data_IF_759703994527
#
_entry.id   IF_759703994527
#
_cell.length_a   1.000
_cell.length_b   1.000
_cell.length_c   1.000
_cell.angle_alpha   90.00
_cell.angle_beta   90.00
_cell.angle_gamma   90.00
#
_symmetry.space_group_name_H-M   'P 1'
#
loop_
_entity.id
_entity.type
_entity.pdbx_description
1 polymer ?
#
# COMPACT_ATOMS: atom_id res chain seq x y z
N UNK A 1 7.15 -28.48 2.08
CA UNK A 1 6.43 -27.45 1.78
C UNK A 1 6.79 -26.68 -0.11
N UNK A 2 5.77 -26.14 -0.81
CA UNK A 2 6.23 -25.95 -2.21
C UNK A 2 5.97 -24.22 -1.97
N UNK A 3 7.25 -23.54 -2.25
CA UNK A 3 7.32 -21.87 -1.72
C UNK A 3 6.15 -21.49 -2.96
N UNK A 4 5.69 -20.52 -2.43
CA UNK A 4 4.82 -19.71 -3.55
C UNK A 4 5.04 -18.56 -3.57
N UNK A 5 5.93 -18.57 -4.88
CA UNK A 5 6.64 -17.00 -5.31
C UNK A 5 5.63 -16.77 -5.76
N UNK A 6 5.49 -15.06 -5.58
CA UNK A 6 4.67 -14.43 -5.69
C UNK A 6 5.42 -12.91 -6.48
N UNK A 7 5.24 -12.78 -7.74
CA UNK A 7 5.88 -11.70 -8.65
C UNK A 7 4.57 -10.39 -8.59
N UNK A 8 5.39 -9.13 -8.57
CA UNK A 8 4.29 -8.07 -8.93
C UNK A 8 5.08 -7.79 -9.38
N UNK A 9 4.48 -6.65 -10.53
CA UNK A 9 4.93 -5.59 -11.78
C UNK A 9 4.48 -4.26 -10.98
N UNK A 10 5.63 -3.07 -11.37
CA UNK A 10 5.49 -1.65 -10.43
C UNK A 10 6.03 -0.84 -11.68
N UNK A 11 5.52 0.55 -11.37
CA UNK A 11 6.37 1.61 -12.63
C UNK A 11 7.42 1.47 -11.90
N UNK A 12 8.60 1.86 -13.05
CA UNK A 12 9.65 2.66 -12.88
C UNK A 12 9.80 3.47 -11.63
N UNK A 13 8.99 4.84 -11.32
CA UNK A 13 9.24 5.34 -10.57
C UNK A 13 8.75 5.28 -9.77
N UNK A 14 7.59 3.87 -9.22
CA UNK A 14 7.64 3.76 -7.89
C UNK A 14 8.57 2.98 -7.30
N UNK A 15 9.42 1.66 -8.32
CA UNK A 15 10.66 1.05 -7.83
C UNK A 15 11.43 2.15 -7.17
N UNK A 16 11.62 3.39 -8.09
CA UNK A 16 13.15 4.18 -7.14
C UNK A 16 12.88 4.57 -5.90
N UNK A 17 11.46 4.91 -5.79
CA UNK A 17 11.13 4.97 -4.73
C UNK A 17 11.28 4.30 -3.66
N UNK A 18 10.80 3.24 -3.87
CA UNK A 18 10.78 1.87 -3.08
C UNK A 18 12.56 1.91 -2.25
N UNK A 19 13.24 1.77 -3.77
CA UNK A 19 14.48 1.34 -3.60
C UNK A 19 15.46 2.57 -2.43
N UNK A 20 15.28 3.68 -2.67
CA UNK A 20 15.63 4.76 -2.20
C UNK A 20 15.16 4.84 -0.46
N UNK A 21 14.01 4.28 0.03
CA UNK A 21 13.40 3.71 1.40
C UNK A 21 14.28 2.57 1.76
N UNK A 22 14.36 1.25 1.02
CA UNK A 22 15.18 0.17 1.47
C UNK A 22 16.71 0.64 2.07
N UNK A 23 17.35 1.67 1.23
CA UNK A 23 18.82 1.86 1.56
C UNK A 23 18.94 2.87 2.54
N UNK A 24 18.12 3.78 2.75
CA UNK A 24 17.82 4.30 3.86
C UNK A 24 17.24 3.74 4.94
N UNK A 25 16.47 2.72 5.01
CA UNK A 25 15.92 1.84 6.07
C UNK A 25 17.54 0.69 6.46
N UNK A 26 18.52 -0.09 5.47
CA UNK A 26 19.30 -0.46 5.59
C UNK A 26 20.69 0.35 6.38
N UNK A 27 20.97 1.46 6.04
CA UNK A 27 21.84 2.21 6.62
C UNK A 27 21.11 2.92 8.00
N UNK A 28 19.85 2.78 8.34
CA UNK A 28 19.60 3.13 10.14
C UNK A 28 20.09 1.78 11.16
N UNK A 29 19.82 0.52 10.11
CA UNK A 29 20.39 -0.55 10.78
C UNK A 29 21.64 -1.34 10.68
N UNK A 30 22.55 -0.31 10.28
CA UNK A 30 23.68 -0.93 9.82
C UNK A 30 23.91 -2.32 8.97
N UNK A 31 22.92 -2.97 8.08
CA UNK A 31 22.96 -4.24 7.39
C UNK A 31 22.13 -4.03 6.40
N UNK A 32 22.92 -4.80 5.52
CA UNK A 32 21.88 -5.26 4.16
C UNK A 32 20.79 -6.27 4.49
N UNK A 33 19.14 -6.07 3.65
CA UNK A 33 18.18 -6.48 3.83
C UNK A 33 17.68 -6.84 2.36
N UNK A 34 16.96 -8.56 2.62
CA UNK A 34 16.91 -8.84 1.15
C UNK A 34 15.54 -8.09 0.58
N UNK A 35 14.97 -8.47 -0.17
CA UNK A 35 14.13 -7.49 -0.71
C UNK A 35 12.74 -8.01 -0.24
N UNK A 36 12.42 -9.58 0.46
CA UNK A 36 11.31 -10.29 0.60
C UNK A 36 11.63 -9.59 2.44
N UNK A 37 12.58 -9.52 2.30
CA UNK A 37 12.51 -9.31 4.07
C UNK A 37 12.32 -7.62 4.60
N UNK A 38 12.72 -7.02 3.69
CA UNK A 38 12.24 -5.20 3.45
C UNK A 38 10.53 -5.56 3.17
N UNK A 39 10.15 -6.23 2.40
CA UNK A 39 8.78 -5.93 1.89
C UNK A 39 7.52 -6.88 3.18
N UNK A 40 8.69 -7.81 3.84
CA UNK A 40 7.79 -8.42 5.29
C UNK A 40 7.68 -7.40 6.13
N UNK A 41 8.61 -6.32 6.16
CA UNK A 41 9.34 -5.23 7.44
C UNK A 41 8.21 -4.20 6.86
N UNK A 42 7.99 -3.84 5.58
CA UNK A 42 6.95 -3.07 5.25
C UNK A 42 5.73 -3.27 5.63
N UNK A 43 5.16 -4.68 5.20
CA UNK A 43 3.84 -5.10 5.18
C UNK A 43 3.69 -5.38 6.83
N UNK A 44 5.08 -5.43 7.69
CA UNK A 44 4.16 -5.82 9.10
C UNK A 44 4.64 -4.42 9.91
N UNK A 45 5.46 -3.24 9.37
CA UNK A 45 5.19 -2.30 9.84
C UNK A 45 3.87 -1.42 9.83
N UNK A 46 3.09 -1.60 8.75
CA UNK A 46 1.61 -1.82 8.99
C UNK A 46 0.73 -2.58 9.83
N UNK A 47 1.48 -3.50 10.32
CA UNK A 47 0.68 -4.18 12.33
C UNK A 47 1.42 -3.40 13.02
N UNK A 48 2.29 -2.53 12.97
CA UNK A 48 3.17 -1.83 13.86
C UNK A 48 2.81 0.10 14.03
N UNK A 49 1.30 0.37 13.51
CA UNK A 49 1.01 1.44 13.31
C UNK A 49 1.02 1.97 14.99
N UNK A 50 1.04 1.43 15.25
CA UNK A 50 0.66 1.90 17.19
C UNK A 50 1.97 3.06 17.14
N UNK A 51 3.71 2.62 16.42
CA UNK A 51 4.08 3.67 16.55
C UNK A 51 4.34 4.80 15.50
N UNK A 52 3.48 4.61 14.54
CA UNK A 52 3.45 5.89 13.57
C UNK A 52 2.21 7.20 14.12
N UNK A 53 2.08 7.01 15.54
CA UNK A 53 1.21 7.71 15.72
C UNK A 53 1.47 9.24 15.35
N UNK A 54 2.97 9.56 14.81
CA UNK A 54 3.72 11.03 14.40
C UNK A 54 3.69 11.40 13.22
N UNK A 55 3.40 10.08 12.01
CA UNK A 55 2.90 10.08 11.16
C UNK A 55 1.29 10.72 10.85
N UNK A 56 0.76 12.36 10.60
CA UNK A 56 -0.64 12.99 10.37
C UNK A 56 -1.05 11.70 9.51
N UNK A 57 -1.87 11.11 9.84
CA UNK A 57 -2.77 10.15 9.14
C UNK A 57 -3.53 11.41 8.64
N UNK A 58 -3.68 11.63 7.04
CA UNK A 58 -4.04 13.12 6.68
C UNK A 58 -5.65 13.30 7.23
N UNK A 59 -5.49 14.42 8.01
CA UNK A 59 -6.61 15.04 8.48
C UNK A 59 -7.47 15.25 7.62
N UNK A 60 -7.90 14.71 6.77
CA UNK A 60 -9.22 15.18 5.47
C UNK A 60 -9.83 16.39 6.69
N UNK A 61 -10.36 17.60 6.09
CA UNK A 61 -11.48 17.86 6.10
C UNK A 61 -13.02 17.41 6.08
N UNK A 62 -13.95 17.17 6.51
CA UNK A 62 -15.31 16.68 6.58
C UNK A 62 -15.46 16.65 5.44
N UNK A 63 -15.04 18.06 4.39
CA UNK A 63 -15.35 17.77 2.64
C UNK A 63 -14.99 17.08 1.96
N UNK A 64 -13.49 17.02 2.39
CA UNK A 64 -12.45 15.77 1.69
C UNK A 64 -12.72 14.47 1.84
N UNK A 65 -13.19 14.26 3.32
CA UNK A 65 -13.97 12.90 3.40
C UNK A 65 -15.02 12.84 2.99
N UNK A 66 -16.11 13.28 2.96
CA UNK A 66 -17.38 12.88 2.44
C UNK A 66 -17.13 13.26 0.80
N UNK A 67 -16.64 13.96 0.34
CA UNK A 67 -16.09 13.39 -1.44
C UNK A 67 -14.86 11.99 -1.26
N UNK A 68 -14.61 11.84 -0.72
CA UNK A 68 -14.18 10.38 -0.98
C UNK A 68 -15.24 8.89 -0.41
N UNK A 69 -15.86 9.44 0.15
CA UNK A 69 -16.99 8.47 0.49
C UNK A 69 -17.91 8.37 -0.70
N UNK A 70 -18.37 9.48 -1.20
CA UNK A 70 -19.34 9.50 -2.18
C UNK A 70 -18.52 8.55 -3.71
N UNK A 71 -16.89 8.77 -3.49
CA UNK A 71 -16.20 8.67 -4.95
C UNK A 71 -16.37 7.25 -5.15
N UNK A 72 -15.91 6.83 -3.85
CA UNK A 72 -15.66 5.33 -3.35
C UNK A 72 -17.32 4.53 -3.73
N UNK A 73 -18.67 5.10 -3.18
CA UNK A 73 -20.23 4.69 -2.96
C UNK A 73 -20.35 4.32 -4.29
N UNK A 74 -20.22 5.47 -5.47
CA UNK A 74 -20.19 5.75 -6.90
C UNK A 74 -19.37 4.35 -7.64
N UNK A 75 -18.10 4.12 -7.46
CA UNK A 75 -17.67 3.61 -7.60
C UNK A 75 -17.77 2.04 -7.61
N UNK A 76 -18.35 1.72 -6.29
CA UNK A 76 -18.55 0.41 -6.19
C UNK A 76 -19.92 0.15 -6.79
N UNK A 77 -21.25 1.09 -6.58
CA UNK A 77 -22.20 0.63 -7.46
C UNK A 77 -21.51 0.58 -8.63
N UNK A 78 -21.16 1.67 -9.75
CA UNK A 78 -20.38 1.50 -11.11
C UNK A 78 -19.68 -0.42 -11.43
N UNK A 79 -18.54 -0.35 -9.96
CA UNK A 79 -18.36 -2.04 -10.12
C UNK A 79 -19.72 -3.37 -10.09
N UNK A 80 -20.67 -2.97 -9.02
CA UNK A 80 -21.40 -3.73 -9.19
C UNK A 80 -22.63 -4.06 -10.16
N UNK A 81 -23.01 -2.80 -11.07
CA UNK A 81 -23.46 -2.69 -12.37
C UNK A 81 -22.66 -3.35 -13.10
N UNK A 82 -21.46 -3.13 -13.49
CA UNK A 82 -20.39 -4.12 -14.37
C UNK A 82 -20.44 -5.67 -14.23
N UNK A 83 -20.27 -5.74 -13.17
CA UNK A 83 -20.25 -7.61 -12.28
C UNK A 83 -21.66 -8.49 -12.82
N UNK A 84 -22.83 -7.32 -12.59
CA UNK A 84 -24.72 -8.12 -13.46
C UNK A 84 -24.06 -7.58 -15.04
N UNK A 85 -23.77 -6.64 -15.57
CA UNK A 85 -23.97 -6.51 -17.27
C UNK A 85 -23.00 -7.93 -18.17
N UNK A 86 -21.82 -8.76 -16.99
CA UNK A 86 -21.24 -9.78 -17.91
C UNK A 86 -21.58 -11.06 -17.20
N UNK A 87 -22.66 -11.72 -16.91
CA UNK A 87 -23.32 -12.57 -16.72
C UNK A 87 -24.55 -12.37 -17.30
N UNK A 88 -25.25 -12.07 -18.56
CA UNK A 88 -26.33 -11.67 -19.46
C UNK A 88 -26.33 -11.92 -20.83
#
# INVERSE_FOLDING_TARGET
>A
MKTRITTISIKSSTKRIIEKVKKNYEKSLNRKLSWDDFLLFLLSSEKRVERFKDISILELSEDEAELLRELLEKGRESWKKRALTQVS
#
